data_IF_276190787659
#
_entry.id   IF_276190787659
#
_cell.length_a   1.000
_cell.length_b   1.000
_cell.length_c   1.000
_cell.angle_alpha   90.00
_cell.angle_beta   90.00
_cell.angle_gamma   90.00
#
_symmetry.space_group_name_H-M   'P 1'
#
loop_
_entity.id
_entity.type
_entity.pdbx_description
1 polymer ?
#
# COMPACT_ATOMS: atom_id res chain seq x y z
N UNK A 1 41.18 -27.53 -10.94
CA UNK A 1 40.57 -27.41 -9.87
C UNK A 1 40.28 -25.84 -10.31
N UNK A 2 39.21 -26.00 -10.14
CA UNK A 2 38.25 -24.19 -10.42
C UNK A 2 37.62 -23.59 -9.19
N UNK A 3 37.47 -22.38 -8.91
CA UNK A 3 37.44 -21.91 -7.59
C UNK A 3 36.00 -21.75 -7.93
N UNK A 4 35.56 -22.51 -6.81
CA UNK A 4 33.64 -22.09 -6.56
C UNK A 4 33.68 -20.47 -6.05
N UNK A 5 33.42 -19.89 -6.67
CA UNK A 5 32.77 -18.69 -7.04
C UNK A 5 31.58 -18.84 -6.01
N UNK A 6 31.66 -19.07 -4.26
CA UNK A 6 30.35 -18.62 -3.78
C UNK A 6 29.81 -17.42 -3.82
N UNK A 7 28.85 -16.64 -4.39
CA UNK A 7 28.41 -16.10 -4.55
C UNK A 7 27.26 -15.87 -3.08
N UNK A 8 27.72 -14.60 -2.11
CA UNK A 8 27.56 -14.84 -0.76
C UNK A 8 25.47 -15.04 -1.45
N UNK A 9 25.30 -16.21 -0.59
CA UNK A 9 23.85 -15.84 -0.50
C UNK A 9 23.55 -14.68 0.47
N UNK A 10 22.28 -13.52 0.06
CA UNK A 10 21.98 -12.60 0.49
C UNK A 10 21.76 -13.02 1.94
N UNK A 11 22.63 -13.24 3.16
CA UNK A 11 22.65 -13.57 4.05
C UNK A 11 22.21 -12.04 5.50
N UNK A 12 21.28 -11.67 5.10
CA UNK A 12 21.28 -10.21 5.24
C UNK A 12 19.78 -9.94 5.17
N UNK A 13 18.90 -10.97 4.63
CA UNK A 13 17.21 -9.97 5.21
C UNK A 13 17.19 -10.80 6.19
N UNK A 14 17.58 -10.00 7.32
CA UNK A 14 16.65 -10.44 8.75
C UNK A 14 15.65 -10.49 8.87
N UNK A 15 15.12 -11.67 9.56
CA UNK A 15 13.89 -11.46 9.68
C UNK A 15 12.93 -10.72 9.47
N UNK A 16 12.31 -10.89 8.36
CA UNK A 16 11.42 -9.36 8.04
C UNK A 16 9.78 -9.33 8.84
N UNK A 17 9.56 -10.46 10.29
CA UNK A 17 9.40 -11.32 10.80
C UNK A 17 9.42 -11.01 12.73
N UNK A 18 10.21 -10.54 12.88
CA UNK A 18 10.45 -9.35 14.27
C UNK A 18 10.47 -8.05 14.21
N UNK A 19 9.46 -7.22 13.53
CA UNK A 19 9.29 -5.92 13.83
C UNK A 19 8.16 -6.32 14.56
N UNK A 20 7.62 -5.55 15.51
CA UNK A 20 6.35 -5.36 16.07
C UNK A 20 5.56 -5.07 15.16
N UNK A 21 4.22 -5.36 15.24
CA UNK A 21 2.88 -5.26 14.33
C UNK A 21 2.80 -3.75 14.26
N UNK A 22 3.00 -3.26 13.42
CA UNK A 22 3.33 -1.55 12.93
C UNK A 22 1.91 -0.87 13.42
N UNK A 23 1.66 -0.27 14.53
CA UNK A 23 0.83 0.12 14.80
C UNK A 23 0.13 1.22 13.71
N UNK A 24 -1.21 0.76 13.45
CA UNK A 24 -1.89 1.14 12.33
C UNK A 24 -2.03 3.27 12.76
N UNK A 25 -1.30 3.90 11.43
CA UNK A 25 -1.89 5.08 11.80
C UNK A 25 -2.98 5.81 12.41
N UNK A 26 -2.83 6.69 12.94
CA UNK A 26 -4.10 7.22 13.84
C UNK A 26 -4.53 8.35 12.79
N UNK A 27 -4.25 8.66 11.96
CA UNK A 27 -4.59 9.80 10.69
C UNK A 27 -3.92 9.13 9.31
N UNK A 28 -4.24 9.40 8.33
CA UNK A 28 -3.91 9.68 6.58
C UNK A 28 -3.43 10.95 6.57
N UNK A 29 -2.08 10.86 5.92
CA UNK A 29 -1.39 11.92 5.70
C UNK A 29 -2.16 12.70 4.04
N UNK A 30 -2.46 13.93 4.08
CA UNK A 30 -2.42 14.71 2.92
C UNK A 30 -1.50 14.27 1.68
N UNK A 31 -2.00 13.71 0.24
CA UNK A 31 -1.02 13.71 -0.34
C UNK A 31 -1.28 15.04 -1.38
N UNK A 32 -2.10 16.11 -1.05
CA UNK A 32 -2.30 17.13 -1.91
C UNK A 32 -3.44 16.85 -3.39
N UNK A 33 -3.61 16.18 -3.57
CA UNK A 33 -4.82 16.20 -4.07
C UNK A 33 -6.02 15.71 -3.44
N UNK A 34 -7.19 16.73 -3.76
CA UNK A 34 -8.14 16.70 -2.71
C UNK A 34 -9.44 15.25 -2.79
N UNK A 35 -9.47 14.43 -4.47
CA UNK A 35 -10.21 13.56 -4.53
C UNK A 35 -9.53 12.42 -4.32
N UNK A 36 -7.80 12.21 -4.44
CA UNK A 36 -7.50 11.03 -3.60
C UNK A 36 -7.44 11.04 -1.77
N UNK A 37 -7.69 12.10 -1.42
CA UNK A 37 -7.67 12.67 0.12
C UNK A 37 -9.03 11.72 -0.19
N UNK A 38 -10.19 12.35 -0.33
CA UNK A 38 -11.23 11.71 0.02
C UNK A 38 -11.76 10.23 -0.14
N UNK A 39 -10.69 9.61 -1.04
CA UNK A 39 -10.87 8.19 -1.16
C UNK A 39 -10.01 7.62 -0.10
N UNK A 40 -9.04 8.11 0.24
CA UNK A 40 -8.54 7.47 1.45
C UNK A 40 -8.87 7.87 2.82
N UNK A 41 -9.88 8.38 3.15
CA UNK A 41 -10.23 8.78 4.19
C UNK A 41 -11.15 7.39 5.03
N UNK A 42 -11.42 6.43 3.95
CA UNK A 42 -12.40 5.23 3.80
C UNK A 42 -10.87 4.31 5.00
N UNK A 43 -9.97 3.91 4.49
CA UNK A 43 -8.46 3.83 5.67
C UNK A 43 -8.73 3.89 6.89
N UNK A 44 -9.27 4.90 7.23
CA UNK A 44 -9.69 5.14 8.74
C UNK A 44 -10.37 3.98 9.42
N UNK A 45 -11.62 3.58 8.77
CA UNK A 45 -12.13 2.80 9.45
C UNK A 45 -11.75 1.18 9.21
N UNK A 46 -10.45 1.10 9.02
CA UNK A 46 -9.58 -0.36 8.86
C UNK A 46 -9.52 -1.09 9.92
N UNK A 47 -9.23 -0.08 11.00
CA UNK A 47 -8.50 -1.01 12.57
C UNK A 47 -10.06 -1.49 13.54
N UNK A 48 -11.40 -0.62 12.94
CA UNK A 48 -12.84 -1.40 13.31
C UNK A 48 -13.12 -2.50 12.75
N UNK A 49 -12.26 -2.22 11.41
CA UNK A 49 -13.51 -3.41 10.40
C UNK A 49 -12.92 -5.33 11.15
N UNK A 50 -13.30 -6.07 10.52
CA UNK A 50 -13.21 -7.30 10.88
C UNK A 50 -12.21 -8.07 9.69
N UNK A 51 -11.55 -8.22 9.66
CA UNK A 51 -10.49 -8.50 8.89
C UNK A 51 -10.85 -9.47 7.46
N UNK A 52 -12.15 -9.97 7.51
CA UNK A 52 -12.83 -10.38 6.65
C UNK A 52 -13.71 -9.86 5.58
N UNK A 53 -13.89 -7.85 6.24
CA UNK A 53 -14.43 -6.85 5.34
C UNK A 53 -13.11 -6.07 4.94
N UNK A 54 -11.60 -6.77 5.21
CA UNK A 54 -10.73 -5.81 4.53
C UNK A 54 -10.68 -5.86 3.05
N UNK A 55 -10.93 -6.93 2.49
CA UNK A 55 -11.04 -7.51 1.15
C UNK A 55 -11.78 -6.21 0.37
N UNK A 56 -13.16 -5.99 0.71
CA UNK A 56 -14.27 -5.67 0.05
C UNK A 56 -13.77 -4.10 0.18
N UNK A 57 -13.01 -3.50 1.47
CA UNK A 57 -12.40 -2.31 1.24
C UNK A 57 -11.64 -2.07 0.58
N UNK A 58 -10.70 -2.63 0.52
CA UNK A 58 -9.07 -3.16 -0.26
C UNK A 58 -10.02 -2.77 -1.85
N UNK A 59 -10.65 -3.15 -2.13
CA UNK A 59 -11.49 -3.46 -3.62
C UNK A 59 -12.13 -1.91 -3.92
N UNK A 60 -12.99 -1.36 -2.98
CA UNK A 60 -13.84 -0.36 -3.11
C UNK A 60 -12.28 0.82 -3.71
N UNK A 61 -11.01 0.95 -2.31
CA UNK A 61 -10.34 2.16 -2.62
C UNK A 61 -9.48 1.80 -4.11
N UNK A 62 -9.30 0.08 -4.47
CA UNK A 62 -9.02 0.54 -5.44
C UNK A 62 -9.54 0.57 -6.70
N UNK A 63 -10.48 0.75 -6.53
CA UNK A 63 -11.66 0.82 -8.57
C UNK A 63 -11.66 2.56 -8.50
N UNK A 64 -11.88 3.24 -6.80
CA UNK A 64 -12.21 4.83 -6.60
C UNK A 64 -10.74 5.33 -6.97
N UNK A 65 -9.59 4.67 -6.59
CA UNK A 65 -8.24 5.50 -7.01
C UNK A 65 -8.00 5.07 -8.41
N UNK A 66 -8.40 4.05 -8.65
CA UNK A 66 -8.71 4.27 -10.71
C UNK A 66 -9.32 4.54 -11.23
N UNK A 67 -10.80 4.84 -10.96
CA UNK A 67 -11.40 5.95 -11.34
C UNK A 67 -10.71 7.12 -11.67
N UNK A 68 -10.55 8.19 -10.58
CA UNK A 68 -9.59 9.00 -10.19
C UNK A 68 -8.21 9.22 -11.30
N UNK A 69 -7.38 8.47 -11.28
CA UNK A 69 -6.62 7.96 -12.71
C UNK A 69 -7.07 8.18 -13.80
N UNK A 70 -7.98 7.49 -13.95
CA UNK A 70 -8.45 7.71 -15.31
C UNK A 70 -9.51 8.85 -16.23
N UNK A 71 -10.25 9.46 -14.97
CA UNK A 71 -10.46 10.88 -14.97
C UNK A 71 -9.88 12.15 -15.03
N UNK A 72 -8.03 11.77 -14.62
CA UNK A 72 -7.17 13.12 -14.58
C UNK A 72 -7.06 13.27 -15.47
N UNK A 73 -7.08 14.39 -16.47
CA UNK A 73 -6.85 15.12 -17.45
C UNK A 73 -5.53 14.82 -18.13
N UNK A 74 -4.17 14.66 -17.11
CA UNK A 74 -3.08 14.47 -17.66
C UNK A 74 -3.05 13.43 -18.44
N UNK A 75 -3.70 12.43 -18.11
CA UNK A 75 -4.00 11.37 -18.81
C UNK A 75 -4.27 11.00 -20.48
N UNK A 76 -5.09 12.14 -20.65
CA UNK A 76 -5.53 12.50 -22.03
C UNK A 76 -4.80 13.49 -23.16
N UNK A 77 -3.54 13.33 -22.61
CA UNK A 77 -2.70 14.15 -23.40
C UNK A 77 -1.37 13.39 -23.75
N UNK A 78 -1.34 12.26 -23.59
CA UNK A 78 -0.27 11.02 -24.43
C UNK A 78 -0.61 10.10 -25.67
#
# INVERSE_FOLDING_TARGET
>A
MAESGEFPLPGEQGSLLETEPASWPEAVAATGDSAVDNVLVGLGQLPDLPTEAHPALYQRLHDDLLAELDSSPDHASS
#
